data_IF_983204491927
#
_entry.id   IF_983204491927
#
_cell.length_a   1.000
_cell.length_b   1.000
_cell.length_c   1.000
_cell.angle_alpha   90.00
_cell.angle_beta   90.00
_cell.angle_gamma   90.00
#
_symmetry.space_group_name_H-M   'P 1'
#
loop_
_entity.id
_entity.type
_entity.pdbx_description
1 polymer ?
#
# COMPACT_ATOMS: atom_id res chain seq x y z
N UNK A 1 -5.26 0.16 6.76
CA UNK A 1 -5.72 0.08 5.63
C UNK A 1 -5.44 1.16 4.60
N UNK A 2 -4.66 1.07 2.76
CA UNK A 2 -4.89 2.01 2.30
C UNK A 2 -5.85 2.47 1.72
N UNK A 3 -6.04 3.56 1.81
CA UNK A 3 -7.60 4.42 1.30
C UNK A 3 -7.54 4.58 -0.34
N UNK A 4 -8.74 4.31 -1.01
CA UNK A 4 -8.77 4.60 -2.49
C UNK A 4 -10.18 4.97 -2.66
N UNK A 5 -10.30 6.38 -3.60
CA UNK A 5 -11.62 6.39 -3.53
C UNK A 5 -12.42 5.84 -4.44
N UNK A 6 -12.10 4.84 -5.26
CA UNK A 6 -12.73 3.80 -5.26
C UNK A 6 -13.45 2.47 -4.57
N UNK A 7 -13.27 2.98 -3.21
CA UNK A 7 -13.61 2.18 -2.20
C UNK A 7 -14.39 2.98 -1.39
N UNK A 8 -14.53 4.29 -1.75
CA UNK A 8 -15.49 5.42 -0.79
C UNK A 8 -17.00 5.66 -1.28
N UNK A 9 -17.71 5.05 0.10
CA UNK A 9 -19.27 5.57 0.00
C UNK A 9 -19.88 6.32 -1.30
N UNK A 10 -19.09 7.67 -0.99
CA UNK A 10 -19.34 8.74 -1.40
C UNK A 10 -18.49 9.26 -3.06
N UNK A 11 -18.53 7.92 -3.34
CA UNK A 11 -17.43 8.34 -4.90
C UNK A 11 -18.94 7.24 -5.83
N UNK A 12 -19.13 8.59 -6.96
CA UNK A 12 -20.19 8.02 -8.31
C UNK A 12 -19.16 8.07 -9.00
N UNK A 13 -19.40 7.01 -9.58
CA UNK A 13 -19.32 6.59 -10.97
C UNK A 13 -20.35 6.07 -12.45
N UNK A 14 -20.26 6.95 -13.12
CA UNK A 14 -21.38 6.92 -14.54
C UNK A 14 -20.48 7.65 -15.77
N UNK A 15 -20.70 8.57 -16.36
CA UNK A 15 -20.04 8.93 -17.18
C UNK A 15 -18.79 9.27 -16.75
N UNK A 16 -18.61 10.57 -15.91
CA UNK A 16 -17.40 10.88 -15.41
C UNK A 16 -17.35 10.42 -13.43
N UNK A 17 -16.25 10.14 -13.15
CA UNK A 17 -15.98 9.45 -11.42
C UNK A 17 -16.17 11.10 -10.97
N UNK A 18 -16.91 10.90 -9.78
CA UNK A 18 -17.14 12.14 -9.13
C UNK A 18 -17.29 11.90 -7.79
N UNK A 19 -16.31 12.79 -6.78
CA UNK A 19 -16.94 12.51 -5.26
C UNK A 19 -18.07 14.02 -5.07
N UNK A 20 -18.79 12.91 -4.44
CA UNK A 20 -20.19 13.86 -3.59
C UNK A 20 -19.73 14.92 -2.36
N UNK A 21 -18.90 14.53 -1.79
CA UNK A 21 -18.49 15.06 -0.42
C UNK A 21 -18.00 16.54 -0.40
N UNK A 22 -17.18 15.97 -1.87
CA UNK A 22 -15.84 17.22 -1.73
C UNK A 22 -16.39 18.24 -3.25
N UNK A 23 -17.59 17.28 -3.96
CA UNK A 23 -18.41 18.00 -4.92
C UNK A 23 -17.02 18.56 -6.24
N UNK A 24 -16.95 17.73 -6.34
CA UNK A 24 -15.53 17.65 -7.50
C UNK A 24 -15.13 16.39 -8.42
N UNK A 25 -15.40 16.77 -9.57
CA UNK A 25 -14.80 15.44 -10.49
C UNK A 25 -13.21 14.83 -10.54
N UNK A 26 -13.08 13.61 -10.36
CA UNK A 26 -11.97 12.91 -9.85
C UNK A 26 -11.83 12.54 -11.56
N UNK A 27 -10.55 11.92 -12.06
CA UNK A 27 -10.10 11.15 -12.90
C UNK A 27 -9.50 10.11 -12.73
N UNK A 28 -9.64 9.31 -13.16
CA UNK A 28 -9.81 7.42 -12.87
C UNK A 28 -8.44 7.27 -12.46
N UNK A 29 -7.07 7.87 -12.86
CA UNK A 29 -5.89 7.86 -11.87
C UNK A 29 -5.97 8.23 -10.57
N UNK A 30 -6.82 9.31 -10.42
CA UNK A 30 -7.17 9.93 -8.96
C UNK A 30 -8.00 8.81 -7.85
N UNK A 31 -8.93 8.21 -8.82
CA UNK A 31 -9.87 6.95 -7.90
C UNK A 31 -9.41 6.29 -7.78
N UNK A 32 -8.09 5.40 -8.25
CA UNK A 32 -7.22 4.04 -8.17
C UNK A 32 -6.30 4.22 -7.38
N UNK A 33 -5.57 5.63 -7.42
CA UNK A 33 -4.19 6.10 -6.54
C UNK A 33 -4.48 6.18 -4.89
N UNK A 34 -3.95 5.94 -4.40
CA UNK A 34 -4.07 5.77 -2.84
C UNK A 34 -4.00 7.03 -2.47
N UNK A 35 -5.04 7.59 -1.16
CA UNK A 35 -5.27 8.44 -1.07
C UNK A 35 -5.31 9.17 0.51
N UNK A 36 -5.65 9.46 1.50
CA UNK A 36 -5.33 10.32 2.91
C UNK A 36 -6.78 10.97 3.12
N UNK A 37 -8.11 11.06 2.36
CA UNK A 37 -9.22 11.74 2.80
C UNK A 37 -9.90 11.11 3.95
N UNK A 38 -9.87 12.59 4.76
CA UNK A 38 -10.47 13.07 5.98
C UNK A 38 -12.09 12.24 6.09
N UNK A 39 -12.54 12.56 5.06
CA UNK A 39 -13.87 12.25 4.83
C UNK A 39 -14.42 11.38 4.02
N UNK A 40 -13.15 9.88 3.85
CA UNK A 40 -13.14 8.48 3.46
C UNK A 40 -14.18 7.46 4.40
N UNK A 41 -15.07 6.95 3.86
CA UNK A 41 -15.98 6.17 4.33
C UNK A 41 -16.36 4.78 3.65
N UNK A 42 -15.67 3.65 4.36
CA UNK A 42 -15.20 2.39 3.38
C UNK A 42 -16.17 1.85 2.71
N UNK A 43 -16.10 1.66 1.78
CA UNK A 43 -17.39 0.66 0.95
C UNK A 43 -16.43 -0.65 0.16
N UNK A 44 -16.93 -1.74 0.49
CA UNK A 44 -16.02 -3.01 -0.11
C UNK A 44 -16.58 -3.34 -1.78
N UNK A 45 -17.61 -2.42 -1.68
CA UNK A 45 -17.60 -2.58 -3.44
C UNK A 45 -16.90 -1.77 -3.78
N UNK A 46 -16.65 -1.98 -5.18
CA UNK A 46 -15.83 -1.21 -6.27
C UNK A 46 -16.44 -0.53 -7.00
N UNK A 47 -16.60 0.95 -6.79
CA UNK A 47 -17.51 1.92 -7.48
C UNK A 47 -17.01 2.28 -9.25
N UNK A 48 -16.19 1.70 -9.26
CA UNK A 48 -15.37 1.57 -10.79
C UNK A 48 -16.08 0.28 -11.51
N UNK A 49 -17.07 -0.92 -10.76
CA UNK A 49 -17.94 -1.63 -11.51
C UNK A 49 -16.38 -3.20 -11.68
N UNK A 50 -15.28 -3.14 -11.62
CA UNK A 50 -14.69 -4.06 -11.97
C UNK A 50 -14.93 -5.67 -11.44
N UNK A 51 -15.48 -5.58 -9.98
CA UNK A 51 -16.06 -7.14 -9.31
C UNK A 51 -15.25 -7.34 -8.19
N UNK A 52 -14.20 -6.27 -8.66
CA UNK A 52 -13.50 -6.82 -7.25
C UNK A 52 -13.19 -6.53 -5.98
N UNK A 53 -13.51 -7.28 -5.17
CA UNK A 53 -13.81 -6.65 -3.49
C UNK A 53 -12.07 -6.06 -2.88
N UNK A 54 -12.38 -4.98 -2.23
CA UNK A 54 -10.57 -4.47 -1.33
C UNK A 54 -10.30 -5.78 -0.50
N UNK A 55 -8.90 -6.19 -0.90
CA UNK A 55 -8.30 -7.13 -0.42
C UNK A 55 -7.10 -6.54 0.47
N UNK A 56 -6.83 -6.31 1.73
CA UNK A 56 -5.77 -5.67 2.56
C UNK A 56 -4.88 -6.53 2.09
N UNK A 57 -3.42 -6.17 1.92
CA UNK A 57 -2.28 -6.69 1.92
C UNK A 57 -1.80 -7.32 3.24
N UNK A 58 -2.02 -8.49 3.99
CA UNK A 58 -1.23 -8.87 5.07
C UNK A 58 0.44 -8.80 5.03
N UNK A 59 0.48 -7.97 6.10
CA UNK A 59 2.38 -8.18 6.20
C UNK A 59 2.77 -8.89 6.56
N UNK A 60 3.95 -10.04 5.78
CA UNK A 60 4.09 -11.20 6.35
C UNK A 60 5.47 -10.47 6.92
N UNK A 61 5.78 -10.85 7.92
CA UNK A 61 6.96 -11.06 9.11
C UNK A 61 8.46 -11.68 8.34
N UNK A 62 9.18 -10.72 7.76
CA UNK A 62 10.22 -11.50 7.61
C UNK A 62 10.91 -12.07 8.52
N UNK A 63 11.08 -13.46 8.31
CA UNK A 63 12.10 -14.58 8.39
C UNK A 63 13.62 -14.13 8.71
N UNK A 64 14.02 -13.33 9.27
CA UNK A 64 15.06 -12.52 9.59
C UNK A 64 16.34 -13.69 9.85
N UNK A 65 16.16 -14.63 10.75
CA UNK A 65 16.76 -15.69 11.43
C UNK A 65 17.72 -16.46 10.34
N UNK A 66 18.89 -16.24 10.23
CA UNK A 66 20.14 -16.64 9.24
C UNK A 66 20.51 -15.69 8.50
N UNK A 67 19.89 -14.53 7.93
CA UNK A 67 20.69 -13.24 7.35
C UNK A 67 21.56 -12.65 8.59
N UNK A 68 23.04 -12.16 7.88
CA UNK A 68 23.70 -11.56 8.54
C UNK A 68 23.73 -10.52 7.58
N UNK A 69 24.01 -9.19 7.87
CA UNK A 69 24.18 -8.21 6.88
C UNK A 69 25.50 -8.46 5.98
N UNK A 70 25.76 -7.78 5.14
CA UNK A 70 27.16 -8.01 4.28
C UNK A 70 28.12 -7.60 5.09
N UNK A 71 28.01 -6.28 5.67
CA UNK A 71 28.64 -5.49 6.82
C UNK A 71 29.29 -6.00 8.01
N UNK A 72 28.15 -6.84 8.65
CA UNK A 72 28.48 -7.76 9.88
C UNK A 72 29.37 -9.00 9.13
N UNK A 73 29.17 -9.53 7.87
CA UNK A 73 30.08 -10.41 7.57
C UNK A 73 31.38 -10.06 7.33
N UNK A 74 31.53 -9.00 6.53
CA UNK A 74 32.94 -8.48 6.73
C UNK A 74 33.70 -7.67 7.70
N UNK A 75 32.72 -7.80 8.70
CA UNK A 75 33.60 -7.47 9.83
C UNK A 75 33.63 -8.82 11.06
N UNK A 76 33.05 -9.39 10.88
CA UNK A 76 33.91 -10.80 10.92
C UNK A 76 35.01 -11.83 10.63
N UNK A 77 35.26 -11.51 9.01
CA UNK A 77 36.23 -11.82 8.58
C UNK A 77 37.70 -11.48 9.01
N UNK A 78 37.52 -9.65 9.30
CA UNK A 78 38.42 -8.96 9.57
C UNK A 78 39.08 -9.10 10.86
N UNK A 79 38.16 -9.72 11.90
CA UNK A 79 38.50 -10.25 13.01
C UNK A 79 39.33 -12.05 12.98
N UNK A 80 38.53 -12.44 12.16
CA UNK A 80 39.71 -13.90 11.71
C UNK A 80 41.11 -13.59 11.46
N UNK A 81 41.14 -12.87 10.35
CA UNK A 81 42.59 -12.46 10.03
C UNK A 81 43.36 -12.01 10.58
N UNK A 82 43.11 -11.62 12.26
CA UNK A 82 44.21 -11.64 13.28
C UNK A 82 44.06 -12.62 14.11
N UNK A 83 43.55 -13.75 14.10
CA UNK A 83 44.13 -15.13 14.75
C UNK A 83 44.97 -15.77 14.13
N UNK A 84 45.26 -15.85 13.01
CA UNK A 84 46.24 -16.66 12.19
C UNK A 84 47.92 -16.50 11.90
N UNK A 85 48.37 -15.77 13.40
CA UNK A 85 49.59 -15.62 13.43
C UNK A 85 49.89 -15.76 14.84
#
# INVERSE_FOLDING_TARGET
MRQYCRYCAFMICGDTCFCQQKRKEMTEKQVVASNNCKLFEFTPEDALGTGHKYTPRVYRKKQTSGQISMFDYMREERKNDHHRI
#
